data_IF_093692118014
#
_entry.id   IF_093692118014
#
_cell.length_a   1.000
_cell.length_b   1.000
_cell.length_c   1.000
_cell.angle_alpha   90.00
_cell.angle_beta   90.00
_cell.angle_gamma   90.00
#
_symmetry.space_group_name_H-M   'P 1'
#
loop_
_entity.id
_entity.type
_entity.pdbx_description
1 polymer ?
#
# COMPACT_ATOMS: atom_id res chain seq x y z
N UNK A 1 3.59 -7.45 -14.06
CA UNK A 1 2.15 -8.24 -13.61
C UNK A 1 1.53 -6.86 -13.04
N UNK A 2 0.33 -6.51 -12.99
CA UNK A 2 0.35 -5.92 -11.96
C UNK A 2 0.70 -5.50 -10.53
N UNK A 3 0.32 -7.04 -9.79
CA UNK A 3 1.16 -6.78 -8.39
C UNK A 3 2.65 -6.46 -8.63
N UNK A 4 3.23 -7.08 -9.67
CA UNK A 4 5.13 -6.43 -9.42
C UNK A 4 4.76 -4.82 -10.14
N UNK A 5 4.04 -4.16 -10.31
CA UNK A 5 3.94 -2.49 -10.69
C UNK A 5 3.75 -1.89 -9.16
N UNK A 6 2.86 -2.65 -8.70
CA UNK A 6 2.14 -2.35 -6.91
C UNK A 6 3.46 -2.64 -5.93
N UNK A 7 3.88 -3.90 -5.72
CA UNK A 7 4.77 -4.69 -5.15
C UNK A 7 6.37 -3.85 -4.99
N UNK A 8 6.64 -3.29 -6.22
CA UNK A 8 8.12 -2.48 -5.87
C UNK A 8 7.88 -1.15 -5.27
N UNK A 9 7.16 0.02 -5.85
CA UNK A 9 7.17 1.11 -4.76
C UNK A 9 7.13 0.69 -2.96
N UNK A 10 6.29 0.08 -3.10
CA UNK A 10 5.84 -0.69 -1.30
C UNK A 10 7.29 -0.98 -1.00
N UNK A 11 8.15 -2.06 -1.73
CA UNK A 11 8.69 -3.22 -1.12
C UNK A 11 9.80 -1.77 -1.09
N UNK A 12 10.57 -1.02 -1.58
CA UNK A 12 11.47 0.44 -1.52
C UNK A 12 11.14 1.10 -0.58
N UNK A 13 9.99 1.35 -0.56
CA UNK A 13 9.30 2.38 0.62
C UNK A 13 9.82 1.36 2.23
N UNK A 14 9.44 0.27 2.01
CA UNK A 14 10.05 -0.45 3.54
C UNK A 14 11.59 -0.37 3.65
N UNK A 15 12.10 -0.33 2.29
CA UNK A 15 13.67 -0.57 2.31
C UNK A 15 14.44 0.82 3.30
N UNK A 16 13.44 2.08 3.11
CA UNK A 16 13.78 3.25 3.22
C UNK A 16 13.49 3.59 4.71
N UNK A 17 12.17 2.92 5.16
CA UNK A 17 11.76 2.68 5.92
C UNK A 17 12.44 2.14 7.28
N UNK A 18 13.12 1.10 7.15
CA UNK A 18 13.69 0.58 7.54
C UNK A 18 15.19 0.47 8.12
N UNK A 19 15.53 2.27 7.40
CA UNK A 19 16.73 2.22 7.84
C UNK A 19 16.63 3.52 8.75
N UNK A 20 15.52 4.34 8.45
CA UNK A 20 15.14 4.92 9.16
C UNK A 20 14.60 4.89 10.94
N UNK A 21 13.82 3.03 10.82
CA UNK A 21 13.56 2.96 11.98
C UNK A 21 13.90 1.32 12.20
N UNK A 22 15.15 1.29 12.83
CA UNK A 22 15.48 -0.16 12.40
C UNK A 22 14.66 -1.57 13.19
N UNK A 23 13.91 -0.90 14.21
CA UNK A 23 13.04 -1.73 14.84
C UNK A 23 11.52 -1.97 14.08
N UNK A 24 11.23 -1.35 12.93
CA UNK A 24 10.11 -1.66 12.23
C UNK A 24 9.67 -2.85 11.57
N UNK A 25 9.13 -3.84 11.99
CA UNK A 25 8.37 -4.75 11.18
C UNK A 25 7.70 -4.69 10.27
N UNK A 26 7.40 -5.85 9.10
CA UNK A 26 6.94 -5.64 8.33
C UNK A 26 5.76 -7.05 8.22
N UNK A 27 4.53 -6.65 8.05
CA UNK A 27 3.31 -7.72 8.05
C UNK A 27 3.06 -7.20 7.16
N UNK A 28 2.49 -8.43 6.05
CA UNK A 28 2.00 -8.56 4.88
C UNK A 28 0.76 -9.57 4.45
N UNK A 29 -0.55 -9.21 4.48
CA UNK A 29 -1.71 -9.90 4.58
C UNK A 29 -1.55 -10.05 2.46
N UNK A 30 -1.60 -11.61 2.02
CA UNK A 30 -1.97 -11.76 0.51
C UNK A 30 -3.27 -12.47 0.23
N UNK A 31 -4.08 -12.22 -0.50
CA UNK A 31 -5.25 -13.01 -1.08
C UNK A 31 -5.29 -14.41 -1.24
N UNK A 32 -4.38 -14.69 -2.03
CA UNK A 32 -3.84 -15.97 -2.53
C UNK A 32 -2.34 -16.52 -2.13
N UNK A 33 -2.41 -18.06 -2.62
CA UNK A 33 -0.89 -17.99 -3.14
C UNK A 33 -0.28 -17.92 -4.30
N UNK A 34 -1.00 -17.38 -5.23
CA UNK A 34 -0.40 -17.07 -6.36
C UNK A 34 0.61 -15.61 -6.69
N UNK A 35 -0.51 -14.52 -5.61
CA UNK A 35 -0.06 -13.38 -4.78
C UNK A 35 1.15 -13.19 -4.17
N UNK A 36 1.39 -14.53 -3.06
CA UNK A 36 2.36 -14.63 -2.45
C UNK A 36 3.24 -15.18 -3.13
N UNK A 37 3.01 -16.15 -3.78
CA UNK A 37 4.62 -16.30 -4.85
C UNK A 37 4.99 -14.99 -5.56
N UNK A 38 3.96 -14.01 -6.22
CA UNK A 38 4.71 -12.88 -7.19
C UNK A 38 5.02 -11.90 -5.80
N UNK A 39 4.82 -12.28 -4.92
CA UNK A 39 5.21 -10.87 -3.59
C UNK A 39 6.65 -11.42 -3.47
N UNK A 40 6.41 -12.74 -2.98
CA UNK A 40 8.17 -13.29 -2.42
C UNK A 40 9.09 -13.09 -3.59
N UNK A 41 8.63 -13.54 -4.84
CA UNK A 41 9.69 -13.31 -5.39
C UNK A 41 10.26 -12.05 -5.50
N UNK A 42 9.52 -10.46 -5.67
CA UNK A 42 9.65 -9.66 -5.68
C UNK A 42 10.66 -8.74 -4.75
N UNK A 43 10.03 -9.52 -3.32
CA UNK A 43 11.16 -9.37 -2.03
C UNK A 43 12.43 -10.10 -2.24
N UNK A 44 12.76 -10.98 -3.02
CA UNK A 44 14.14 -11.60 -3.14
C UNK A 44 14.86 -10.92 -4.17
N UNK A 45 14.20 -10.14 -4.86
CA UNK A 45 14.65 -9.40 -6.27
C UNK A 45 15.12 -7.82 -5.44
N UNK A 46 14.40 -7.36 -5.10
CA UNK A 46 14.51 -6.29 -4.42
C UNK A 46 14.51 -5.53 -2.87
N UNK A 47 14.87 -7.06 -2.00
CA UNK A 47 14.89 -6.32 -1.10
C UNK A 47 14.79 -7.67 0.52
N UNK A 48 16.48 -8.65 0.05
CA UNK A 48 16.06 -10.03 0.39
C UNK A 48 16.55 -9.89 1.92
N UNK A 49 17.34 -8.42 2.37
CA UNK A 49 17.79 -7.85 3.68
C UNK A 49 16.67 -8.09 4.64
N UNK A 50 15.67 -7.87 3.91
CA UNK A 50 14.47 -7.46 5.28
C UNK A 50 13.79 -8.47 5.46
N UNK A 51 13.09 -8.66 6.42
CA UNK A 51 12.19 -9.41 6.85
C UNK A 51 10.75 -9.16 7.00
N UNK A 52 9.80 -9.96 5.57
CA UNK A 52 8.65 -9.47 5.66
C UNK A 52 7.77 -10.79 6.35
N UNK A 53 6.91 -11.15 7.68
CA UNK A 53 5.78 -11.43 7.88
C UNK A 53 4.73 -11.71 6.79
N UNK A 54 4.86 -12.57 6.45
CA UNK A 54 3.37 -13.27 5.67
C UNK A 54 2.64 -14.34 6.02
N UNK A 55 1.37 -13.63 6.15
CA UNK A 55 0.69 -14.42 7.50
C UNK A 55 -0.79 -14.95 6.26
N UNK A 56 -1.04 -16.21 6.18
CA UNK A 56 -1.84 -16.25 5.64
C UNK A 56 -3.37 -16.45 6.90
N UNK A 57 -3.96 -15.09 7.10
CA UNK A 57 -4.66 -14.44 8.12
C UNK A 57 -5.64 -13.38 6.97
N UNK A 58 -6.89 -13.05 7.81
CA UNK A 58 -7.45 -11.44 6.94
C UNK A 58 -6.95 -9.99 7.32
N UNK A 59 -6.95 -9.49 6.21
CA UNK A 59 -6.58 -8.17 5.74
C UNK A 59 -6.87 -7.05 7.24
N UNK A 60 -8.29 -7.54 7.74
CA UNK A 60 -8.36 -6.93 8.97
C UNK A 60 -7.47 -7.18 10.33
N UNK A 61 -7.10 -8.45 10.34
CA UNK A 61 -6.35 -8.89 11.68
C UNK A 61 -4.63 -8.20 11.40
N UNK A 62 -4.49 -8.31 10.26
CA UNK A 62 -3.27 -7.66 9.94
C UNK A 62 -3.33 -6.14 10.30
N UNK A 63 -3.94 -5.45 9.85
CA UNK A 63 -4.65 -3.68 9.77
C UNK A 63 -4.51 -3.66 11.42
N UNK A 64 -5.18 -4.27 11.96
CA UNK A 64 -5.89 -4.53 13.41
C UNK A 64 -4.78 -4.18 14.08
N UNK A 65 -3.10 -5.23 13.85
CA UNK A 65 -1.69 -4.97 14.40
C UNK A 65 -0.68 -4.44 14.22
N UNK A 66 -1.51 -3.16 13.19
CA UNK A 66 -0.50 -2.18 12.43
C UNK A 66 -0.41 -1.05 13.06
N UNK A 67 0.67 -0.40 13.05
CA UNK A 67 0.56 1.24 13.43
C UNK A 67 0.29 1.48 12.35
N UNK A 68 0.91 1.59 11.01
CA UNK A 68 0.44 2.11 9.88
C UNK A 68 0.13 1.36 8.63
N UNK A 69 -0.54 1.87 7.55
CA UNK A 69 -1.05 0.47 6.68
C UNK A 69 -0.21 1.85 5.14
N UNK A 70 0.16 0.86 4.32
CA UNK A 70 0.39 1.05 2.85
C UNK A 70 -0.41 -0.30 2.00
N UNK A 71 -1.47 0.47 1.45
CA UNK A 71 -2.28 -0.34 0.47
C UNK A 71 -2.69 0.26 -0.62
N UNK A 72 -3.08 -0.54 -1.56
CA UNK A 72 -3.83 -0.15 -2.91
C UNK A 72 -5.37 -0.15 -3.21
N UNK A 73 -6.24 -0.98 -2.23
CA UNK A 73 -7.49 -1.62 -2.40
C UNK A 73 -8.22 -0.47 -1.74
N UNK A 74 -9.38 0.19 -2.73
CA UNK A 74 -10.63 1.37 -1.85
C UNK A 74 -11.31 0.70 -0.86
N UNK A 75 -11.27 -0.80 -0.69
CA UNK A 75 -12.06 -1.43 -0.34
C UNK A 75 -11.70 -1.80 1.20
N UNK A 76 -9.81 -2.22 1.34
CA UNK A 76 -9.14 -1.90 2.00
C UNK A 76 -8.83 -0.91 3.29
N UNK A 77 -9.03 0.55 2.27
CA UNK A 77 -8.89 1.74 2.83
C UNK A 77 -9.76 1.96 3.54
N UNK A 78 -11.57 1.12 3.23
CA UNK A 78 -12.58 1.68 3.94
C UNK A 78 -12.48 0.56 5.42
N UNK A 79 -11.76 -0.57 5.37
CA UNK A 79 -11.50 -1.28 6.33
C UNK A 79 -10.90 -0.84 7.46
N UNK A 80 -9.62 -0.69 6.63
CA UNK A 80 -8.77 0.77 7.50
C UNK A 80 -9.13 1.93 8.00
N UNK A 81 -10.25 2.64 7.82
CA UNK A 81 -10.66 3.42 8.15
C UNK A 81 -11.67 3.04 9.43
N UNK A 82 -12.21 1.92 9.28
CA UNK A 82 -13.23 1.53 10.29
C UNK A 82 -12.62 1.04 11.30
N UNK A 83 -11.52 0.71 11.11
CA UNK A 83 -10.26 0.43 11.96
C UNK A 83 -9.51 0.87 12.36
N UNK A 84 -10.07 2.30 12.40
CA UNK A 84 -9.49 3.92 12.70
C UNK A 84 -7.82 3.84 12.65
N UNK A 85 -7.21 3.04 11.84
CA UNK A 85 -6.15 2.78 11.54
C UNK A 85 -5.55 3.97 10.68
N UNK A 86 -3.71 4.68 11.21
CA UNK A 86 -3.38 5.54 9.68
C UNK A 86 -2.99 4.78 8.57
N UNK A 87 -2.59 5.67 7.31
CA UNK A 87 -2.93 4.71 6.17
C UNK A 87 -2.23 5.74 5.56
N UNK A 88 -1.56 4.99 4.03
CA UNK A 88 -1.37 6.14 3.29
C UNK A 88 -1.94 4.98 1.75
N UNK A 89 -2.67 5.15 0.60
CA UNK A 89 -3.31 4.99 -0.84
C UNK A 89 -1.96 5.12 -1.63
N UNK A 90 -1.39 3.65 -2.05
CA UNK A 90 -0.63 3.64 -3.59
C UNK A 90 -0.92 2.50 -4.44
N UNK A 91 -1.18 3.43 -5.63
CA UNK A 91 -1.79 2.64 -6.48
C UNK A 91 -1.11 3.14 -7.97
N UNK A 92 -0.82 1.75 -8.47
CA UNK A 92 0.05 1.86 -9.99
C UNK A 92 -0.41 1.21 -10.64
N UNK A 93 -0.91 1.04 -11.83
CA UNK A 93 -1.30 0.16 -13.11
C UNK A 93 -0.77 0.77 -14.46
N UNK A 94 -0.25 -0.38 -15.47
CA UNK A 94 -0.55 -0.08 -17.08
C UNK A 94 -1.12 1.47 -17.58
N UNK A 95 -0.72 2.07 -17.76
CA UNK A 95 -0.76 3.24 -18.75
C UNK A 95 -2.53 3.14 -19.25
N UNK A 96 -2.48 2.31 -20.21
CA UNK A 96 -3.88 2.42 -20.83
C UNK A 96 -4.83 2.18 -19.71
N UNK A 97 -4.53 1.04 -18.62
CA UNK A 97 -6.01 0.72 -17.90
C UNK A 97 -5.96 2.07 -16.99
N UNK A 98 -5.01 2.84 -16.26
CA UNK A 98 -4.88 4.45 -16.09
C UNK A 98 -6.13 4.98 -16.99
N UNK A 99 -5.44 5.21 -17.93
CA UNK A 99 -6.43 6.25 -19.04
C UNK A 99 -7.52 5.79 -19.19
N UNK A 100 -8.13 4.62 -19.23
CA UNK A 100 -9.66 3.89 -19.22
C UNK A 100 -10.12 4.49 -17.91
N UNK A 101 -9.71 4.35 -16.52
CA UNK A 101 -9.88 4.37 -15.10
C UNK A 101 -10.07 5.89 -15.43
N UNK A 102 -9.36 6.93 -15.69
CA UNK A 102 -9.44 8.16 -15.08
C UNK A 102 -10.69 9.09 -16.20
N UNK A 103 -10.75 8.05 -17.44
CA UNK A 103 -12.23 8.32 -18.26
C UNK A 103 -13.50 8.07 -17.49
N UNK A 104 -13.58 7.11 -16.81
CA UNK A 104 -14.68 5.81 -16.63
C UNK A 104 -15.28 6.33 -14.61
N UNK A 105 -14.46 6.97 -14.28
CA UNK A 105 -14.56 7.49 -13.02
C UNK A 105 -14.64 9.28 -13.01
N UNK A 106 -15.28 9.38 -12.27
CA UNK A 106 -15.80 10.62 -12.25
C UNK A 106 -15.51 11.53 -11.18
N UNK A 107 -15.06 10.75 -10.08
CA UNK A 107 -14.68 11.46 -8.94
C UNK A 107 -13.01 12.01 -8.83
N UNK A 108 -13.30 13.04 -7.77
CA UNK A 108 -11.78 13.81 -7.51
C UNK A 108 -11.05 12.71 -6.64
N UNK A 109 -11.58 11.81 -5.91
CA UNK A 109 -10.80 10.80 -5.17
C UNK A 109 -10.93 9.11 -5.37
N UNK A 110 -10.22 8.33 -5.69
CA UNK A 110 -10.11 7.20 -5.56
C UNK A 110 -10.09 5.98 -4.65
N UNK A 111 -10.03 6.23 -3.10
CA UNK A 111 -10.01 5.65 -1.77
C UNK A 111 -11.93 6.00 -1.45
N UNK A 112 -12.39 5.03 -0.84
CA UNK A 112 -13.62 5.13 -0.29
C UNK A 112 -13.89 5.98 0.94
N UNK A 113 -12.72 6.22 1.60
CA UNK A 113 -12.43 6.99 2.46
C UNK A 113 -12.67 8.42 2.37
N UNK A 114 -12.17 8.66 1.48
CA UNK A 114 -11.53 10.38 0.31
C UNK A 114 -13.13 10.81 0.05
N UNK A 115 -13.85 9.46 -0.42
CA UNK A 115 -14.97 10.05 -1.55
C UNK A 115 -16.32 10.17 -0.48
N UNK A 116 -16.25 9.14 0.37
CA UNK A 116 -17.26 9.72 1.44
C UNK A 116 -16.96 11.17 2.19
N UNK A 117 -16.02 11.86 2.24
CA UNK A 117 -15.24 12.71 2.80
C UNK A 117 -15.72 13.57 2.12
N UNK A 118 -15.75 13.45 0.96
CA UNK A 118 -15.55 14.65 -0.26
C UNK A 118 -14.15 15.37 0.19
N UNK A 119 -13.36 14.99 0.84
CA UNK A 119 -12.02 15.30 1.06
C UNK A 119 -10.90 14.90 1.04
N UNK A 120 -9.65 15.22 1.30
CA UNK A 120 -7.96 14.25 1.27
C UNK A 120 -8.30 13.95 2.72
N UNK A 121 -9.26 13.25 3.43
CA UNK A 121 -8.42 12.69 4.63
C UNK A 121 -7.47 11.73 4.52
N UNK A 122 -7.02 10.78 4.06
CA UNK A 122 -6.18 9.90 3.45
C UNK A 122 -5.32 10.55 2.08
N UNK A 123 -4.30 10.25 2.07
CA UNK A 123 -3.07 10.44 1.37
C UNK A 123 -3.19 9.36 -0.08
N UNK A 124 -3.86 9.94 -0.94
CA UNK A 124 -3.34 9.36 -2.74
C UNK A 124 -1.88 9.60 -3.62
N UNK A 125 -1.06 8.26 -3.57
CA UNK A 125 -0.51 8.83 -4.56
C UNK A 125 -0.65 7.35 -5.59
N UNK A 126 -0.66 8.41 -6.71
CA UNK A 126 -1.41 7.12 -8.13
C UNK A 126 -0.70 7.53 -9.35
N UNK A 127 -0.20 6.63 -9.81
CA UNK A 127 0.48 6.30 -10.95
C UNK A 127 1.85 6.66 -10.75
N UNK A 128 2.47 7.78 -11.28
CA UNK A 128 3.67 8.65 -10.88
C UNK A 128 4.23 9.09 -9.76
N UNK A 129 2.85 9.51 -8.99
CA UNK A 129 3.34 10.05 -7.59
C UNK A 129 3.12 8.54 -6.92
N UNK A 130 3.56 7.35 -7.33
CA UNK A 130 3.42 6.15 -6.34
C UNK A 130 4.81 5.62 -6.41
N UNK A 131 5.42 6.69 -5.59
CA UNK A 131 6.77 6.56 -5.70
C UNK A 131 8.02 5.97 -4.20
N UNK A 132 8.61 5.24 -3.57
CA UNK A 132 8.96 5.61 -2.86
C UNK A 132 9.30 6.30 -1.82
N UNK A 133 9.68 7.15 -1.99
CA UNK A 133 10.02 8.52 -1.26
C UNK A 133 8.93 8.96 -0.86
N UNK A 134 7.41 9.15 -1.83
CA UNK A 134 6.46 10.10 -1.15
C UNK A 134 5.70 9.14 -0.24
N UNK A 135 5.95 7.74 -0.89
CA UNK A 135 5.35 7.21 0.34
C UNK A 135 6.23 6.91 1.70
N UNK A 136 7.28 6.62 1.28
CA UNK A 136 8.23 6.79 2.58
C UNK A 136 8.24 8.21 3.48
N UNK A 137 7.87 9.42 3.00
CA UNK A 137 7.40 10.49 3.87
C UNK A 137 6.21 10.62 4.31
N UNK A 138 5.34 10.18 3.81
CA UNK A 138 3.88 9.70 4.31
C UNK A 138 4.01 8.78 5.52
N UNK A 139 4.48 6.91 5.33
CA UNK A 139 4.40 6.69 6.52
C UNK A 139 5.17 7.05 7.40
N UNK A 140 6.16 7.72 7.34
CA UNK A 140 7.24 8.22 8.04
C UNK A 140 6.43 9.32 9.36
N UNK A 141 5.35 9.86 8.43
CA UNK A 141 4.83 11.04 9.23
C UNK A 141 3.43 10.60 9.93
N UNK A 142 3.19 8.70 9.86
CA UNK A 142 1.82 8.28 10.36
C UNK A 142 2.75 7.92 11.73
N UNK A 143 4.11 7.54 11.42
CA UNK A 143 4.47 6.37 12.48
C UNK A 143 5.12 7.21 13.64
N UNK A 144 5.01 8.77 13.27
CA UNK A 144 5.40 9.84 14.34
C UNK A 144 4.48 9.93 15.17
#
# INVERSE_FOLDING_TARGET
SELKMLSEPFIETCKLLHKKFPELGFVVALVNQKRREQFEQAWKELAPELDFKLVDDTARNVITASDAVMLASGTVALECMLLKRPMVVGYRVNAFTAFLAKRLLKTKYVSLPNILADDELVKEYLQDECTPDNLFTEVSRLLE
#
